data_IF_724403631620
#
_entry.id   IF_724403631620
#
_cell.length_a   1.000
_cell.length_b   1.000
_cell.length_c   1.000
_cell.angle_alpha   90.00
_cell.angle_beta   90.00
_cell.angle_gamma   90.00
#
_symmetry.space_group_name_H-M   'P 1'
#
loop_
_entity.id
_entity.type
_entity.pdbx_description
1 polymer ?
#
# COMPACT_ATOMS: atom_id res chain seq x y z
N UNK A 1 -20.16 13.54 5.40
CA UNK A 1 -18.73 13.38 5.49
C UNK A 1 -18.57 11.74 6.93
N UNK A 2 -18.05 10.87 6.04
CA UNK A 2 -18.26 9.57 6.84
C UNK A 2 -16.91 9.20 6.83
N UNK A 3 -16.86 8.04 8.44
CA UNK A 3 -15.87 7.11 8.69
C UNK A 3 -16.95 5.37 7.84
N UNK A 4 -16.21 5.08 7.28
CA UNK A 4 -17.37 3.74 6.67
C UNK A 4 -16.31 2.64 6.88
N UNK A 5 -16.61 1.44 7.45
CA UNK A 5 -15.48 0.34 7.36
C UNK A 5 -16.11 -0.82 5.79
N UNK A 6 -14.87 -0.89 5.07
CA UNK A 6 -15.54 -1.65 4.16
C UNK A 6 -14.76 -3.03 4.05
N UNK A 7 -15.31 -3.75 3.35
CA UNK A 7 -14.57 -5.12 2.69
C UNK A 7 -14.53 -5.07 1.42
N UNK A 8 -13.14 -5.28 0.91
CA UNK A 8 -12.69 -5.06 -0.60
C UNK A 8 -11.25 -4.86 -0.74
N UNK A 9 -11.07 -4.27 -2.12
CA UNK A 9 -9.83 -3.69 -2.53
C UNK A 9 -9.73 -2.50 -2.55
N UNK A 10 -8.89 -1.59 -1.83
CA UNK A 10 -8.44 -0.48 -1.35
C UNK A 10 -8.03 0.12 -2.94
N UNK A 11 -7.58 -0.32 -3.82
CA UNK A 11 -7.61 0.54 -4.84
C UNK A 11 -8.59 0.37 -6.02
N UNK A 12 -9.64 -0.19 -5.27
CA UNK A 12 -11.01 0.28 -5.96
C UNK A 12 -11.64 1.45 -5.60
N UNK A 13 -11.23 2.54 -4.68
CA UNK A 13 -11.71 3.54 -4.03
C UNK A 13 -11.18 4.51 -5.34
N UNK A 14 -12.71 5.64 -4.70
CA UNK A 14 -12.49 6.81 -5.50
C UNK A 14 -12.20 7.78 -4.96
N UNK A 15 -11.13 7.77 -3.50
CA UNK A 15 -10.97 9.10 -2.92
C UNK A 15 -10.06 9.30 -3.13
N UNK A 16 -9.68 10.57 -2.60
CA UNK A 16 -8.42 11.86 -3.30
C UNK A 16 -7.25 11.10 -2.56
N UNK A 17 -6.97 10.53 -1.91
CA UNK A 17 -5.82 9.57 -1.19
C UNK A 17 -5.95 8.65 -0.91
N UNK A 18 -4.80 7.81 -0.90
CA UNK A 18 -4.64 6.37 -0.35
C UNK A 18 -3.37 6.04 0.05
N UNK A 19 -3.59 5.40 1.87
CA UNK A 19 -2.63 4.96 2.91
C UNK A 19 -1.82 3.94 2.34
N UNK A 20 -0.30 3.82 1.90
CA UNK A 20 0.51 3.33 2.21
C UNK A 20 1.28 2.86 2.91
N UNK A 21 1.70 1.65 3.82
CA UNK A 21 2.83 1.54 4.50
C UNK A 21 3.83 0.52 4.31
N UNK A 22 4.99 1.67 5.29
CA UNK A 22 6.26 1.54 4.52
C UNK A 22 6.74 1.59 5.27
N UNK A 23 8.44 0.87 4.82
CA UNK A 23 9.48 0.83 6.38
C UNK A 23 10.41 2.37 5.92
N UNK A 24 11.91 2.16 6.55
CA UNK A 24 12.46 3.24 6.69
C UNK A 24 13.67 2.91 5.82
N UNK A 25 13.86 1.82 5.22
CA UNK A 25 15.25 1.29 4.16
C UNK A 25 14.48 0.90 3.07
N UNK A 26 13.60 1.71 2.35
CA UNK A 26 13.23 1.56 1.14
C UNK A 26 12.88 0.32 0.58
N UNK A 27 12.17 -0.55 1.11
CA UNK A 27 11.64 -1.98 0.44
C UNK A 27 10.53 -1.97 0.81
N UNK A 28 9.82 -2.37 -0.91
CA UNK A 28 8.53 -2.24 -1.22
C UNK A 28 8.32 -3.67 -1.65
N UNK A 29 8.58 -4.86 -0.60
CA UNK A 29 8.78 -6.28 -1.31
C UNK A 29 7.38 -7.50 -0.77
N UNK A 30 6.25 -6.99 -0.02
CA UNK A 30 5.16 -7.45 0.39
C UNK A 30 3.90 -6.85 0.46
N UNK A 31 3.23 -7.42 0.12
CA UNK A 31 1.47 -6.69 0.79
C UNK A 31 1.09 -5.61 -0.12
N UNK A 32 0.45 -4.97 0.74
CA UNK A 32 -0.37 -3.90 -0.37
C UNK A 32 1.23 -2.79 -0.53
N UNK A 33 2.23 -2.60 0.01
CA UNK A 33 3.71 -2.13 -0.28
C UNK A 33 3.58 -2.39 -1.70
N UNK A 34 3.70 -3.63 -2.49
CA UNK A 34 4.68 -3.87 -3.25
C UNK A 34 3.11 -3.50 -4.57
N UNK A 35 1.51 -3.81 -3.94
CA UNK A 35 0.97 -3.42 -4.59
C UNK A 35 1.30 -2.09 -5.14
N UNK A 36 1.65 -0.87 -4.28
CA UNK A 36 1.49 0.34 -4.41
C UNK A 36 3.20 0.73 -5.25
N UNK A 37 3.80 -0.55 -5.26
CA UNK A 37 5.13 -0.17 -6.05
C UNK A 37 4.80 -0.72 -7.59
N UNK A 38 3.99 -1.34 -8.19
CA UNK A 38 4.05 -1.84 -9.22
C UNK A 38 2.70 -0.96 -10.30
N UNK A 39 2.07 -0.27 -9.20
CA UNK A 39 1.44 0.61 -9.70
C UNK A 39 1.66 1.97 -9.71
N UNK A 40 2.76 2.58 -9.28
CA UNK A 40 3.19 3.89 -8.65
C UNK A 40 4.78 3.81 -8.74
N UNK A 41 5.42 3.28 -10.07
CA UNK A 41 6.66 2.85 -9.85
C UNK A 41 7.49 4.51 -9.54
N UNK A 42 7.32 5.49 -9.83
CA UNK A 42 7.34 6.30 -9.95
C UNK A 42 7.68 6.85 -8.46
N UNK A 43 6.50 6.86 -7.67
CA UNK A 43 6.75 6.95 -6.47
C UNK A 43 7.55 5.82 -5.27
N UNK A 44 7.55 4.86 -5.83
CA UNK A 44 8.83 3.58 -5.44
C UNK A 44 10.00 4.30 -5.23
N UNK A 45 10.61 4.76 -6.52
CA UNK A 45 11.74 5.86 -6.79
C UNK A 45 11.90 6.71 -6.16
N UNK A 46 11.15 7.61 -5.50
CA UNK A 46 11.21 8.81 -4.84
C UNK A 46 11.20 8.14 -3.33
N UNK A 47 10.28 7.39 -2.47
CA UNK A 47 10.54 6.86 -1.83
C UNK A 47 11.74 6.23 -1.11
N UNK A 48 12.43 4.95 -2.31
CA UNK A 48 13.70 4.63 -1.72
C UNK A 48 14.97 5.85 -1.73
N UNK A 49 14.77 6.78 -2.81
CA UNK A 49 15.76 7.73 -2.92
C UNK A 49 15.76 8.41 -1.52
N UNK A 50 14.14 8.66 -0.79
CA UNK A 50 14.32 9.29 1.13
C UNK A 50 14.67 8.76 1.77
N UNK A 51 14.37 6.95 1.32
CA UNK A 51 14.78 6.15 2.35
C UNK A 51 16.66 5.87 2.19
N UNK A 52 17.42 5.87 1.62
CA UNK A 52 19.06 6.02 1.43
C UNK A 52 19.28 7.21 1.59
N UNK A 53 18.60 8.66 1.69
CA UNK A 53 19.27 9.25 2.44
C UNK A 53 18.70 9.38 3.96
N UNK A 54 18.35 8.12 4.25
CA UNK A 54 18.00 8.47 5.98
C UNK A 54 17.22 9.81 6.40
N UNK A 55 15.92 9.95 5.66
CA UNK A 55 15.56 11.15 5.81
C UNK A 55 13.79 10.89 6.39
N UNK A 56 13.70 9.34 6.26
CA UNK A 56 12.37 8.64 6.18
C UNK A 56 12.38 8.11 7.15
N UNK A 57 11.86 8.44 8.99
CA UNK A 57 11.48 7.49 10.11
C UNK A 57 10.36 7.11 10.62
N UNK A 58 10.13 6.21 11.37
CA UNK A 58 9.22 5.55 11.80
C UNK A 58 8.06 6.95 12.52
N UNK A 59 7.28 6.41 12.31
CA UNK A 59 6.02 7.67 12.57
C UNK A 59 5.81 8.85 11.58
N UNK A 60 6.50 8.87 10.76
CA UNK A 60 6.07 9.94 9.55
C UNK A 60 5.39 9.52 8.63
N UNK A 61 5.32 10.49 7.75
CA UNK A 61 4.14 10.52 6.60
C UNK A 61 5.16 11.03 5.12
N UNK A 62 4.98 10.06 4.32
CA UNK A 62 5.56 10.93 3.14
C UNK A 62 4.76 11.12 2.02
N UNK A 63 4.21 12.37 1.87
CA UNK A 63 3.32 12.35 0.78
C UNK A 63 4.06 12.56 -0.59
N UNK A 64 3.08 11.58 -1.79
CA UNK A 64 3.27 11.93 -3.38
C UNK A 64 2.12 12.16 -3.76
N UNK A 65 1.93 13.14 -4.17
CA UNK A 65 1.36 13.43 -4.98
C UNK A 65 1.15 14.12 -6.34
N UNK A 66 1.84 13.51 -7.02
CA UNK A 66 2.37 13.41 -8.35
C UNK A 66 1.39 12.51 -9.27
N UNK A 67 0.41 11.63 -8.37
CA UNK A 67 -0.61 10.64 -8.96
C UNK A 67 -2.04 10.86 -8.51
N UNK A 68 -3.32 10.59 -9.03
CA UNK A 68 -4.06 10.40 -8.43
C UNK A 68 -4.55 9.22 -8.39
N UNK A 69 -5.05 8.55 -7.14
CA UNK A 69 -4.97 9.23 -5.89
C UNK A 69 -3.73 9.51 -5.67
N UNK A 70 -3.94 10.82 -4.59
CA UNK A 70 -2.32 10.85 -3.87
C UNK A 70 -2.13 10.13 -2.98
N UNK A 71 -0.77 9.51 -2.94
CA UNK A 71 -0.42 8.65 -1.86
C UNK A 71 0.47 9.21 -0.66
N UNK A 72 0.04 8.40 0.15
CA UNK A 72 0.31 8.90 1.84
C UNK A 72 1.09 7.54 2.22
N UNK A 73 2.57 7.82 2.19
CA UNK A 73 3.64 6.49 2.87
C UNK A 73 3.40 6.87 4.38
N UNK A 74 3.06 5.98 4.98
CA UNK A 74 2.71 6.05 5.98
C UNK A 74 4.12 5.19 7.05
N UNK A 75 5.03 5.67 7.29
CA UNK A 75 6.65 5.07 8.04
C UNK A 75 6.08 3.96 9.25
N UNK A 76 5.45 2.77 9.36
CA UNK A 76 4.93 2.15 10.57
C UNK A 76 5.86 1.21 11.00
N UNK A 77 7.46 0.89 9.95
CA UNK A 77 8.29 -0.20 10.13
C UNK A 77 9.79 0.97 10.11
N UNK A 78 10.71 -0.20 10.60
CA UNK A 78 11.89 0.71 10.57
C UNK A 78 12.29 -0.01 9.92
N UNK A 79 12.84 -1.82 10.12
CA UNK A 79 13.22 -2.15 8.55
C UNK A 79 12.20 -2.99 8.04
N UNK A 80 12.08 -3.91 7.41
CA UNK A 80 11.09 -4.79 6.73
C UNK A 80 10.84 -5.88 7.43
N UNK A 81 12.24 -6.21 8.28
CA UNK A 81 12.35 -7.86 8.70
C UNK A 81 11.68 -7.43 9.96
N UNK A 82 11.57 -6.24 10.67
CA UNK A 82 11.07 -5.95 11.86
C UNK A 82 9.46 -6.02 12.02
N UNK A 83 8.91 -6.16 13.35
CA UNK A 83 7.71 -5.77 13.59
C UNK A 83 7.42 -4.30 12.90
N UNK A 84 6.02 -4.02 13.28
CA UNK A 84 6.14 -2.76 13.65
C UNK A 84 5.44 -2.39 15.34
N UNK A 85 5.75 -1.20 15.27
CA UNK A 85 5.55 -0.71 16.86
C UNK A 85 3.98 0.08 16.99
N UNK A 86 3.29 -0.14 18.12
CA UNK A 86 1.93 0.53 17.75
C UNK A 86 1.85 2.02 18.07
N UNK A 87 3.23 2.41 18.75
CA UNK A 87 3.09 3.85 18.87
C UNK A 87 3.56 4.49 17.23
N UNK A 88 4.57 3.63 16.44
CA UNK A 88 4.94 4.58 15.09
C UNK A 88 3.12 4.41 14.54
N UNK A 89 2.68 3.34 14.89
CA UNK A 89 0.99 3.89 13.47
C UNK A 89 0.27 4.73 14.51
N UNK A 90 -0.21 5.34 15.34
CA UNK A 90 -0.14 6.16 16.79
C UNK A 90 0.17 6.99 16.05
N UNK A 91 1.39 7.63 16.02
CA UNK A 91 1.87 8.84 15.80
C UNK A 91 2.01 9.46 14.20
N UNK A 92 1.88 8.59 13.06
CA UNK A 92 0.94 8.31 11.99
C UNK A 92 -0.16 8.97 12.00
N UNK A 93 -1.14 8.24 12.42
CA UNK A 93 -2.50 9.23 12.87
C UNK A 93 -2.62 10.30 13.39
N UNK A 94 -1.77 10.77 14.39
CA UNK A 94 -1.99 11.66 14.67
C UNK A 94 -1.56 13.21 14.02
N UNK A 95 -0.55 12.53 13.41
CA UNK A 95 0.52 13.28 12.52
C UNK A 95 -0.56 13.54 11.21
N UNK A 96 -1.42 13.06 10.45
CA UNK A 96 -2.81 12.66 9.64
C UNK A 96 -3.49 13.86 10.01
N UNK A 97 -4.62 13.31 11.23
CA UNK A 97 -5.09 14.52 11.75
C UNK A 97 -4.50 15.98 11.95
N UNK A 98 -3.24 16.15 12.55
CA UNK A 98 -2.88 17.12 12.06
C UNK A 98 -2.67 18.15 11.07
N UNK A 99 -2.82 17.19 9.82
CA UNK A 99 -2.35 17.87 8.73
C UNK A 99 -2.96 17.69 7.30
N UNK A 100 -4.06 16.52 7.37
CA UNK A 100 -4.88 16.72 6.10
C UNK A 100 -5.69 17.83 5.74
N UNK A 101 -6.09 18.59 6.32
CA UNK A 101 -6.19 19.55 5.75
C UNK A 101 -5.75 20.78 5.32
N UNK A 102 -4.23 20.55 6.18
CA UNK A 102 -2.78 21.58 5.26
C UNK A 102 -2.96 21.25 3.73
N UNK A 103 -3.03 19.71 3.68
CA UNK A 103 -2.75 18.75 2.02
C UNK A 103 -3.89 18.82 1.35
N UNK A 104 -5.11 19.34 2.41
CA UNK A 104 -6.20 19.67 1.29
C UNK A 104 -6.94 18.22 0.66
N UNK A 105 -6.48 17.40 2.06
CA UNK A 105 -7.18 16.10 1.77
C UNK A 105 -8.86 16.12 1.76
N UNK A 106 -9.66 15.57 1.27
CA UNK A 106 -11.36 15.44 1.48
C UNK A 106 -12.17 13.98 1.75
N UNK A 107 -11.21 13.40 0.85
CA UNK A 107 -11.72 11.74 0.87
C UNK A 107 -10.36 10.99 0.91
N UNK A 108 -9.92 10.20 1.68
CA UNK A 108 -8.60 8.84 2.20
C UNK A 108 -9.32 7.66 2.41
N UNK A 109 -8.93 6.83 1.67
CA UNK A 109 -8.78 5.33 2.51
C UNK A 109 -7.80 4.68 2.85
N UNK A 110 -7.98 3.87 4.12
CA UNK A 110 -6.55 3.02 4.51
C UNK A 110 -7.01 2.12 4.61
N UNK A 111 -5.63 1.57 4.91
CA UNK A 111 -5.64 -0.47 5.34
C UNK A 111 -5.92 -0.40 6.65
N UNK A 112 -6.02 -1.71 6.96
CA UNK A 112 -5.97 -2.11 8.93
C UNK A 112 -3.96 -2.04 8.90
N UNK A 113 -3.39 -0.68 8.99
CA UNK A 113 -2.34 -0.30 9.24
C UNK A 113 -1.50 -1.24 10.55
N UNK A 114 -0.22 -2.39 9.52
CA UNK A 114 0.24 -2.93 10.80
C UNK A 114 -0.52 -4.45 11.20
N UNK A 115 -1.70 -4.85 10.90
CA UNK A 115 -2.45 -5.87 11.49
C UNK A 115 -1.73 -7.07 10.66
N UNK A 116 -1.56 -7.10 9.11
CA UNK A 116 -0.72 -8.44 9.04
C UNK A 116 0.90 -8.51 8.85
N UNK A 117 1.11 -7.72 7.93
CA UNK A 117 2.72 -8.08 7.81
C UNK A 117 3.55 -7.12 9.14
N UNK A 118 2.79 -6.55 9.83
CA UNK A 118 3.21 -5.58 10.61
C UNK A 118 3.24 -6.50 12.31
N UNK A 119 2.45 -7.51 12.11
CA UNK A 119 2.27 -8.08 13.60
C UNK A 119 1.58 -7.58 14.75
N UNK A 120 0.88 -6.29 14.72
CA UNK A 120 -0.25 -5.89 15.83
C UNK A 120 -1.20 -6.85 15.64
N UNK A 121 -1.85 -6.93 16.63
CA UNK A 121 -3.25 -7.86 16.27
C UNK A 121 -3.99 -6.61 16.29
N UNK A 122 -5.03 -7.10 15.26
CA UNK A 122 -6.03 -6.30 14.45
C UNK A 122 -7.05 -5.64 15.41
N UNK A 123 -7.36 -5.97 16.54
CA UNK A 123 -8.39 -5.28 17.31
C UNK A 123 -7.84 -3.88 18.12
N UNK A 124 -6.12 -3.77 18.07
CA UNK A 124 -5.40 -2.94 18.41
C UNK A 124 -5.68 -2.05 17.31
N UNK A 125 -5.47 -2.34 16.37
CA UNK A 125 -5.07 -1.31 14.67
C UNK A 125 -6.75 -0.84 14.68
N UNK A 126 -7.68 -1.73 15.10
CA UNK A 126 -9.42 -1.35 14.81
C UNK A 126 -9.57 -0.02 15.59
N UNK A 127 -9.27 -0.50 17.20
CA UNK A 127 -9.31 0.32 18.16
C UNK A 127 -8.42 1.95 18.18
N UNK A 128 -6.95 2.06 17.86
CA UNK A 128 -6.51 3.37 17.01
C UNK A 128 -7.42 3.94 15.94
N UNK A 129 -7.19 3.12 14.66
CA UNK A 129 -7.96 3.98 13.40
C UNK A 129 -9.27 4.54 14.06
N UNK A 130 -10.42 3.59 14.69
CA UNK A 130 -11.66 4.40 15.17
C UNK A 130 -10.88 5.83 15.98
N UNK A 131 -10.80 5.68 17.26
CA UNK A 131 -9.59 6.36 17.96
C UNK A 131 -9.66 8.03 17.51
N UNK A 132 -8.93 7.76 16.60
CA UNK A 132 -7.58 9.30 15.48
C UNK A 132 -9.12 9.57 14.37
N UNK A 133 -9.89 8.68 13.53
CA UNK A 133 -10.35 8.98 12.23
C UNK A 133 -11.82 9.17 12.47
N UNK A 134 -12.61 8.46 13.62
CA UNK A 134 -14.09 8.57 13.22
C UNK A 134 -15.11 9.52 13.53
N UNK A 135 -14.12 10.65 14.64
CA UNK A 135 -14.86 11.61 14.86
C UNK A 135 -14.44 12.96 13.87
N UNK A 136 -13.52 12.58 12.88
CA UNK A 136 -13.44 13.44 11.73
C UNK A 136 -15.00 13.81 11.16
N UNK A 137 -15.07 15.45 10.96
CA UNK A 137 -16.24 15.48 10.58
C UNK A 137 -16.42 16.29 9.52
N UNK A 138 -15.54 16.53 8.52
CA UNK A 138 -15.00 17.39 7.14
C UNK A 138 -13.76 16.34 5.91
N UNK A 139 -14.26 15.02 6.53
CA UNK A 139 -13.30 14.63 5.41
C UNK A 139 -14.07 13.06 5.38
N UNK A 140 -14.15 12.54 4.12
CA UNK A 140 -14.88 11.02 3.86
C UNK A 140 -13.11 9.96 4.19
N UNK A 141 -13.87 9.16 5.61
CA UNK A 141 -12.62 8.33 5.63
C UNK A 141 -13.16 6.26 5.08
N UNK A 142 -12.55 5.72 4.87
CA UNK A 142 -12.48 4.56 4.35
C UNK A 142 -11.74 3.39 4.62
N UNK A 143 -11.89 2.55 5.22
CA UNK A 143 -11.09 2.06 6.04
C UNK A 143 -11.16 0.79 5.35
N UNK A 144 -10.43 -0.43 4.83
CA UNK A 144 -10.37 -1.57 3.71
C UNK A 144 -9.98 -2.29 4.54
N UNK A 145 -10.56 -3.83 4.89
CA UNK A 145 -10.78 -4.89 5.20
C UNK A 145 -10.40 -5.77 3.63
N UNK A 146 -9.25 -6.51 3.53
CA UNK A 146 -8.85 -6.68 1.76
C UNK A 146 -9.21 -8.10 1.52
N UNK A 147 -10.17 -8.16 0.66
CA UNK A 147 -10.92 -8.69 0.23
C UNK A 147 -10.42 -10.00 -1.12
N UNK A 148 -9.30 -10.72 -0.89
CA UNK A 148 -8.73 -11.54 -2.18
C UNK A 148 -9.56 -11.64 -3.27
N UNK A 149 -10.82 -12.41 -2.88
CA UNK A 149 -12.12 -12.42 -4.14
C UNK A 149 -12.71 -11.28 -4.77
N UNK A 150 -12.36 -10.00 -4.76
CA UNK A 150 -13.08 -8.68 -5.24
C UNK A 150 -11.84 -8.31 -6.65
N UNK A 151 -12.38 -8.04 -7.86
CA UNK A 151 -11.50 -7.82 -8.65
C UNK A 151 -10.32 -7.12 -8.24
N UNK A 152 -9.48 -7.34 -9.41
CA UNK A 152 -7.91 -6.72 -9.13
C UNK A 152 -7.73 -6.18 -10.41
N UNK A 153 -8.10 -4.93 -11.01
CA UNK A 153 -7.73 -4.57 -12.10
C UNK A 153 -6.49 -4.45 -12.66
N UNK A 154 -5.41 -4.16 -11.66
CA UNK A 154 -3.85 -4.60 -12.12
C UNK A 154 -3.71 -6.25 -12.38
N UNK A 155 -4.09 -7.25 -11.56
CA UNK A 155 -3.92 -8.67 -11.97
C UNK A 155 -4.75 -8.77 -12.74
N UNK A 156 -5.71 -8.40 -13.44
CA UNK A 156 -6.19 -8.87 -14.84
C UNK A 156 -5.70 -8.50 -16.12
N UNK A 157 -4.57 -7.26 -15.72
CA UNK A 157 -3.92 -6.91 -16.95
C UNK A 157 -3.00 -7.67 -17.26
N UNK A 158 -2.18 -8.06 -15.68
CA UNK A 158 -0.89 -8.56 -15.49
C UNK A 158 -1.45 -10.20 -16.39
N UNK A 159 -2.24 -10.77 -15.90
CA UNK A 159 -2.64 -12.01 -16.21
C UNK A 159 -3.21 -11.74 -17.99
N UNK A 160 -3.60 -10.53 -18.39
CA UNK A 160 -3.63 -10.71 -20.32
C UNK A 160 -2.14 -10.39 -20.58
N UNK A 161 -1.36 -9.93 -20.07
CA UNK A 161 -0.23 -9.53 -20.35
C UNK A 161 1.05 -10.92 -20.69
N UNK A 162 0.77 -11.71 -19.72
CA UNK A 162 1.08 -13.32 -19.20
C UNK A 162 0.74 -14.31 -20.69
N UNK A 163 -1.03 -14.39 -20.65
CA UNK A 163 -1.48 -15.44 -21.79
C UNK A 163 -1.25 -15.00 -22.78
N UNK A 164 -0.79 -13.75 -23.19
CA UNK A 164 -0.70 -13.14 -24.81
C UNK A 164 0.85 -13.05 -25.01
N UNK A 165 1.50 -12.95 -24.16
CA UNK A 165 3.28 -13.14 -24.03
C UNK A 165 3.41 -11.21 -24.43
N UNK A 166 2.49 -10.50 -24.38
CA UNK A 166 2.51 -8.99 -24.52
C UNK A 166 4.33 -8.50 -24.13
N UNK A 167 4.52 -8.88 -23.31
CA UNK A 167 5.73 -8.52 -22.94
C UNK A 167 7.03 -9.23 -22.17
N UNK A 168 7.86 -9.29 -23.19
CA UNK A 168 9.61 -9.91 -22.54
C UNK A 168 9.65 -9.91 -20.93
N UNK A 169 10.65 -10.74 -20.44
CA UNK A 169 10.88 -10.47 -19.10
C UNK A 169 11.81 -9.41 -18.87
N UNK A 170 12.71 -9.09 -19.77
CA UNK A 170 12.75 -7.70 -19.81
C UNK A 170 12.57 -6.47 -19.69
N UNK A 171 11.51 -6.35 -20.55
CA UNK A 171 10.38 -4.93 -20.30
C UNK A 171 9.70 -5.12 -19.20
N UNK A 172 9.71 -6.02 -18.60
CA UNK A 172 8.79 -6.38 -17.11
C UNK A 172 9.84 -6.35 -16.26
N UNK A 173 11.03 -6.45 -16.39
CA UNK A 173 11.92 -6.23 -15.66
C UNK A 173 12.08 -4.21 -15.16
N UNK A 174 12.25 -3.83 -16.63
CA UNK A 174 11.98 -2.56 -16.84
C UNK A 174 11.07 -1.95 -16.55
N UNK A 175 9.91 -2.14 -16.66
CA UNK A 175 8.72 -1.35 -16.33
C UNK A 175 8.38 -1.35 -14.86
N UNK A 176 8.35 -2.40 -14.43
CA UNK A 176 8.29 -2.58 -12.85
C UNK A 176 9.55 -2.55 -11.68
N UNK A 177 10.83 -2.59 -12.32
CA UNK A 177 11.80 -2.35 -11.61
C UNK A 177 11.86 -3.32 -10.27
N UNK A 178 11.09 -4.88 -10.85
CA UNK A 178 11.30 -6.32 -10.45
C UNK A 178 12.23 -6.82 -11.35
N UNK A 179 13.10 -7.42 -10.44
CA UNK A 179 14.32 -8.69 -11.36
C UNK A 179 13.58 -9.50 -12.25
N UNK A 180 14.27 -9.64 -13.22
CA UNK A 180 13.37 -11.18 -13.95
C UNK A 180 13.52 -12.38 -13.21
N UNK A 181 14.28 -12.55 -12.83
CA UNK A 181 14.45 -13.82 -11.55
C UNK A 181 13.45 -14.15 -10.71
N UNK A 182 12.73 -12.91 -10.49
CA UNK A 182 11.31 -13.20 -9.56
C UNK A 182 10.10 -13.33 -10.62
N UNK A 183 9.89 -12.56 -11.93
CA UNK A 183 9.42 -12.41 -13.03
C UNK A 183 8.90 -13.67 -13.35
N UNK A 184 9.42 -14.62 -13.45
CA UNK A 184 9.54 -16.03 -13.73
C UNK A 184 8.33 -16.92 -13.34
N UNK A 185 8.88 -17.16 -11.46
CA UNK A 185 7.97 -16.85 -9.93
C UNK A 185 6.76 -16.27 -10.57
N UNK A 186 6.10 -15.64 -11.03
CA UNK A 186 5.63 -14.49 -10.80
C UNK A 186 4.32 -14.91 -11.58
N UNK A 187 5.13 -14.72 -12.99
CA UNK A 187 4.55 -15.54 -14.70
C UNK A 187 3.53 -17.23 -14.07
N UNK A 188 4.31 -17.79 -13.33
CA UNK A 188 3.98 -19.18 -13.11
C UNK A 188 2.82 -18.86 -12.00
N UNK A 189 2.99 -18.12 -11.11
CA UNK A 189 1.75 -17.93 -10.19
C UNK A 189 0.52 -17.21 -10.73
N UNK A 190 0.67 -16.63 -11.33
CA UNK A 190 -0.39 -16.23 -12.49
C UNK A 190 -0.97 -17.11 -13.67
N UNK A 191 -0.08 -18.10 -14.37
CA UNK A 191 -0.94 -18.82 -14.71
C UNK A 191 -2.14 -20.17 -13.73
N UNK A 192 -1.36 -20.13 -12.37
CA UNK A 192 -1.92 -20.83 -11.58
C UNK A 192 -3.70 -20.40 -11.25
N UNK A 193 -4.69 -21.51 -11.68
CA UNK A 193 -6.30 -20.79 -11.01
C UNK A 193 -6.57 -20.44 -9.88
N UNK A 194 -5.38 -21.12 -8.81
CA UNK A 194 -6.09 -20.54 -7.30
C UNK A 194 -5.91 -18.87 -7.16
N UNK A 195 -5.32 -17.93 -8.15
CA UNK A 195 -4.21 -17.14 -7.86
C UNK A 195 -5.56 -15.98 -8.45
N UNK A 196 -6.04 -15.16 -7.98
CA UNK A 196 -7.21 -14.29 -8.35
C UNK A 196 -6.41 -13.00 -8.00
N UNK A 197 -5.56 -11.97 -7.08
CA UNK A 197 -5.16 -10.65 -6.78
C UNK A 197 -3.68 -10.70 -6.82
N UNK A 198 -3.24 -9.61 -7.32
CA UNK A 198 -1.61 -9.24 -7.15
C UNK A 198 -1.38 -9.78 -5.47
N UNK A 199 -1.85 -9.88 -4.27
CA UNK A 199 -1.46 -9.98 -2.46
C UNK A 199 -1.01 -11.12 -3.25
N UNK A 200 -1.68 -12.49 -3.67
CA UNK A 200 -1.68 -13.96 -3.72
C UNK A 200 -0.13 -13.73 -4.58
N UNK A 201 0.22 -13.10 -5.53
CA UNK A 201 1.17 -12.84 -6.60
C UNK A 201 2.70 -12.51 -5.30
N UNK A 202 2.54 -11.62 -3.81
CA UNK A 202 3.37 -11.51 -2.96
C UNK A 202 3.72 -12.74 -1.73
N UNK A 203 3.61 -13.42 -2.48
CA UNK A 203 4.01 -14.81 -2.22
C UNK A 203 5.37 -15.13 -2.52
N UNK A 204 5.33 -15.25 -3.91
CA UNK A 204 6.14 -15.67 -4.61
C UNK A 204 7.33 -14.63 -5.31
N UNK A 205 7.62 -13.64 -4.57
CA UNK A 205 8.60 -12.60 -4.39
C UNK A 205 9.01 -12.14 -3.23
#
# INVERSE_FOLDING_TARGET
>A
MSYIEKKGNIFNSKVMAIVNTVNCVGAMGKGIALDFKLRFPEMFKEYQRICFQHLLKPGQILPYKKSTPIILNFAIKEDWKDPSKVEWVEETLQKFVNNYKKLGITSIAFPWMGAMNGGIPLETIKYLTRKYLSSLEDIDVEVYDFDPDVPCHLFNALKYIVDTNALTLIELEEYSLIKSRYWEKIIDAVKDKNTKSMNNLCHYI
#
